data_IF_076497564292
#
_entry.id   IF_076497564292
#
_cell.length_a   1.000
_cell.length_b   1.000
_cell.length_c   1.000
_cell.angle_alpha   90.00
_cell.angle_beta   90.00
_cell.angle_gamma   90.00
#
_symmetry.space_group_name_H-M   'P 1'
#
loop_
_entity.id
_entity.type
_entity.pdbx_description
1 polymer ?
#
# COMPACT_ATOMS: atom_id res chain seq x y z
N UNK A 1 12.33 -10.18 29.54
CA UNK A 1 12.10 -8.76 28.36
C UNK A 1 12.25 -9.23 27.31
N UNK A 2 11.05 -8.97 26.27
CA UNK A 2 10.77 -9.21 24.85
C UNK A 2 11.53 -8.10 24.31
N UNK A 3 12.32 -8.66 23.23
CA UNK A 3 13.70 -7.95 22.31
C UNK A 3 12.82 -7.08 20.84
N UNK A 4 12.10 -7.76 20.95
CA UNK A 4 11.23 -7.84 19.30
C UNK A 4 9.91 -7.01 19.52
N UNK A 5 10.17 -5.81 19.24
CA UNK A 5 9.10 -4.67 18.59
C UNK A 5 7.73 -5.09 18.39
N UNK A 6 6.26 -5.19 18.86
CA UNK A 6 4.83 -4.77 18.29
C UNK A 6 4.87 -3.67 18.10
N UNK A 7 4.45 -3.81 16.36
CA UNK A 7 3.42 -2.66 16.08
C UNK A 7 1.63 -2.95 15.55
N UNK A 8 1.00 -2.02 16.67
CA UNK A 8 -0.43 -2.32 16.17
C UNK A 8 -0.87 -1.63 15.62
N UNK A 9 -1.77 -1.64 14.66
CA UNK A 9 -2.55 -0.39 13.93
C UNK A 9 -4.03 -0.03 14.38
N UNK A 10 -4.10 1.22 14.92
CA UNK A 10 -4.95 1.69 15.45
C UNK A 10 -6.52 2.58 14.37
N UNK A 11 -7.21 1.82 15.16
CA UNK A 11 -8.49 2.12 14.12
C UNK A 11 -9.60 2.40 14.99
N UNK A 12 -11.00 2.77 14.76
CA UNK A 12 -12.29 2.77 15.55
C UNK A 12 -12.19 1.59 16.64
N UNK A 13 -12.04 0.26 16.98
CA UNK A 13 -11.89 -0.55 17.45
C UNK A 13 -10.95 -0.20 18.50
N UNK A 14 -10.26 0.67 18.49
CA UNK A 14 -8.84 1.01 19.63
C UNK A 14 -8.67 1.83 19.87
N UNK A 15 -9.43 3.36 19.31
CA UNK A 15 -8.86 4.61 19.24
C UNK A 15 -9.46 5.31 20.61
N UNK A 16 -10.25 4.70 21.47
CA UNK A 16 -10.63 5.38 22.93
C UNK A 16 -9.27 5.23 23.68
N UNK A 17 -8.88 6.42 24.30
CA UNK A 17 -7.77 6.23 24.64
C UNK A 17 -7.75 5.12 26.23
N UNK A 18 -8.66 4.74 26.56
CA UNK A 18 -8.30 3.82 27.46
C UNK A 18 -7.77 2.34 27.07
N UNK A 19 -8.76 2.14 26.17
CA UNK A 19 -7.77 0.91 25.27
C UNK A 19 -6.20 0.80 24.94
N UNK A 20 -6.13 2.27 24.07
CA UNK A 20 -5.10 2.75 23.80
C UNK A 20 -3.62 2.44 24.74
N UNK A 21 -4.19 3.06 25.94
CA UNK A 21 -3.50 2.75 27.49
C UNK A 21 -3.04 0.97 27.65
N UNK A 22 -4.14 0.16 27.84
CA UNK A 22 -4.22 -1.02 27.83
C UNK A 22 -3.54 -1.56 26.75
N UNK A 23 -3.22 -1.02 25.36
CA UNK A 23 -2.14 -2.00 24.34
C UNK A 23 -1.27 -1.59 24.78
N UNK A 24 -0.90 -0.41 25.21
CA UNK A 24 0.44 -0.07 25.44
C UNK A 24 1.20 -0.88 26.47
N UNK A 25 0.56 -1.01 27.65
CA UNK A 25 0.61 -2.03 28.70
C UNK A 25 0.66 -2.99 28.57
N UNK A 26 0.29 -3.44 27.53
CA UNK A 26 0.13 -5.01 26.95
C UNK A 26 1.49 -5.57 26.13
N UNK A 27 1.78 -4.27 25.80
CA UNK A 27 3.63 -4.13 24.91
C UNK A 27 3.43 -3.74 23.15
N UNK A 28 2.49 -3.31 23.07
CA UNK A 28 2.82 -2.37 22.12
C UNK A 28 3.90 -1.27 21.75
N UNK A 29 4.52 -1.21 21.11
CA UNK A 29 6.05 -0.35 20.90
C UNK A 29 5.58 0.81 20.09
N UNK A 30 4.80 0.45 18.26
CA UNK A 30 4.14 1.55 17.70
C UNK A 30 3.00 1.25 17.18
N UNK A 31 2.48 2.32 17.23
CA UNK A 31 0.89 2.43 16.55
C UNK A 31 1.42 2.82 15.04
N UNK A 32 0.76 1.79 14.50
CA UNK A 32 0.76 2.28 12.96
C UNK A 32 -0.54 3.10 12.81
N UNK A 33 -0.67 3.80 12.09
CA UNK A 33 -1.55 4.62 11.63
C UNK A 33 -2.16 4.24 9.71
N UNK A 34 -3.13 3.74 9.37
CA UNK A 34 -3.17 3.68 7.88
C UNK A 34 -4.08 5.07 7.17
N UNK A 35 -3.56 5.61 6.64
CA UNK A 35 -3.57 6.89 5.58
C UNK A 35 -4.66 6.57 4.55
N UNK A 36 -5.21 5.21 4.52
CA UNK A 36 -5.92 4.70 2.70
C UNK A 36 -7.05 5.28 3.30
N UNK A 37 -8.24 5.59 4.88
CA UNK A 37 -9.44 5.37 5.20
C UNK A 37 -9.52 6.75 5.92
N UNK A 38 -10.50 6.99 6.42
CA UNK A 38 -10.98 8.35 7.69
C UNK A 38 -10.31 9.21 7.00
N UNK A 39 -10.71 10.61 7.44
CA UNK A 39 -10.69 11.72 7.88
C UNK A 39 -9.03 12.46 8.60
N UNK A 40 -8.21 13.64 8.09
CA UNK A 40 -7.51 14.11 8.59
C UNK A 40 -7.76 14.28 10.57
N UNK A 41 -9.02 14.97 10.82
CA UNK A 41 -9.75 15.45 12.02
C UNK A 41 -9.52 13.72 13.02
N UNK A 42 -9.78 12.82 12.29
CA UNK A 42 -9.34 11.83 13.21
C UNK A 42 -7.94 11.06 13.14
N UNK A 43 -7.13 11.44 12.14
CA UNK A 43 -5.78 11.01 12.60
C UNK A 43 -5.43 11.84 13.18
N UNK A 44 -4.84 12.97 13.47
CA UNK A 44 -5.23 13.92 14.39
C UNK A 44 -5.54 13.31 15.86
N UNK A 45 -6.33 13.21 16.34
CA UNK A 45 -7.30 13.20 17.21
C UNK A 45 -6.65 11.36 17.62
N UNK A 46 -6.08 10.21 16.99
CA UNK A 46 -5.63 9.30 17.33
C UNK A 46 -4.01 9.61 17.81
N UNK A 47 -3.55 10.38 17.37
CA UNK A 47 -1.92 10.82 16.94
C UNK A 47 -1.84 10.97 18.97
N UNK A 48 -2.72 12.08 18.69
CA UNK A 48 -2.53 13.06 20.19
C UNK A 48 -2.96 12.39 21.68
N UNK A 49 -4.01 10.99 21.22
CA UNK A 49 -4.54 10.71 22.22
C UNK A 49 -3.03 9.69 22.76
N UNK A 50 -2.16 8.80 21.42
CA UNK A 50 -1.61 8.12 21.66
C UNK A 50 -0.45 8.69 22.30
N UNK A 51 0.25 9.87 22.02
CA UNK A 51 1.09 10.80 22.78
C UNK A 51 0.54 10.96 23.90
N UNK A 52 -0.44 11.17 24.09
CA UNK A 52 -0.87 11.54 25.86
C UNK A 52 -0.59 10.42 26.70
N UNK A 53 -1.71 9.44 26.14
CA UNK A 53 -1.43 8.19 27.14
C UNK A 53 -0.26 7.70 27.13
N UNK A 54 0.94 7.35 25.95
CA UNK A 54 2.39 7.26 26.21
C UNK A 54 2.92 8.12 27.43
N UNK A 55 2.84 9.13 27.31
CA UNK A 55 3.49 10.15 27.94
C UNK A 55 2.94 9.93 29.58
N UNK A 56 1.46 9.89 30.24
CA UNK A 56 0.70 9.37 31.20
C UNK A 56 1.17 8.11 31.69
N UNK A 57 1.43 7.41 30.93
CA UNK A 57 2.11 5.99 31.63
C UNK A 57 3.67 5.98 31.66
N UNK A 58 4.80 6.80 31.05
CA UNK A 58 5.80 7.13 31.42
C UNK A 58 6.67 5.95 30.22
N UNK A 59 5.92 5.64 28.91
CA UNK A 59 6.61 4.11 28.48
C UNK A 59 6.82 4.84 27.00
N UNK A 60 8.08 4.78 26.41
CA UNK A 60 8.53 5.07 24.97
C UNK A 60 7.27 4.36 24.10
N UNK A 61 6.52 5.10 23.33
CA UNK A 61 5.38 4.84 22.45
C UNK A 61 5.85 5.66 20.86
N UNK A 62 6.18 4.59 19.87
CA UNK A 62 6.41 5.71 18.55
C UNK A 62 4.93 5.28 17.28
N UNK A 63 4.97 6.17 16.30
CA UNK A 63 4.07 6.36 15.70
C UNK A 63 4.42 6.32 14.26
N UNK A 64 3.69 5.41 13.26
CA UNK A 64 3.93 5.11 12.42
C UNK A 64 2.72 5.65 11.17
N UNK A 65 2.81 6.32 10.36
CA UNK A 65 2.05 7.14 9.16
C UNK A 65 2.50 6.20 8.29
N UNK A 66 1.20 5.52 8.01
CA UNK A 66 1.14 4.46 6.79
C UNK A 66 0.43 5.30 5.38
N UNK A 67 1.20 5.91 4.23
CA UNK A 67 1.01 6.49 3.32
C UNK A 67 -0.01 5.65 2.53
N UNK A 68 -1.14 6.02 1.29
CA UNK A 68 -2.14 4.75 0.88
C UNK A 68 -1.02 4.32 -0.75
N UNK A 69 -0.28 5.61 -0.98
CA UNK A 69 0.37 4.94 -2.58
C UNK A 69 -0.86 5.17 -3.69
N UNK A 70 0.01 4.51 -4.83
CA UNK A 70 -1.29 4.51 -5.95
C UNK A 70 -2.02 3.61 -5.95
N UNK A 71 -3.27 3.28 -5.45
CA UNK A 71 -4.21 2.07 -5.62
C UNK A 71 -5.17 2.21 -7.18
N UNK A 72 -4.86 1.03 -7.73
CA UNK A 72 -5.40 0.66 -8.67
C UNK A 72 -6.44 -0.05 -8.28
N UNK A 73 -7.78 0.41 -8.83
CA UNK A 73 -9.12 -0.36 -8.52
C UNK A 73 -10.12 -0.45 -9.68
N UNK A 74 -10.88 -1.05 -9.67
CA UNK A 74 -12.13 -1.32 -10.21
C UNK A 74 -12.95 0.17 -9.92
N UNK A 75 -13.55 0.48 -10.79
CA UNK A 75 -14.59 1.57 -10.88
C UNK A 75 -16.02 0.57 -9.79
N UNK A 76 -16.82 1.70 -10.26
CA UNK A 76 -18.54 1.30 -9.43
C UNK A 76 -18.70 -0.27 -10.50
N UNK A 77 -19.50 -0.71 -9.90
CA UNK A 77 -20.25 -1.81 -10.61
C UNK A 77 -21.67 -1.85 -10.36
N UNK A 78 -22.64 -2.42 -10.74
CA UNK A 78 -24.15 -3.03 -9.97
C UNK A 78 -23.54 -3.50 -8.54
N UNK A 79 -24.67 -3.57 -7.83
CA UNK A 79 -24.61 -4.19 -6.43
C UNK A 79 -24.46 -5.91 -6.10
N UNK A 80 -24.90 -6.53 -7.33
CA UNK A 80 -24.55 -7.58 -7.58
C UNK A 80 -23.17 -8.34 -8.33
N UNK A 81 -22.36 -7.38 -8.50
CA UNK A 81 -21.13 -7.39 -9.64
C UNK A 81 -21.11 -7.94 -10.48
N UNK A 82 -20.13 -8.70 -10.95
CA UNK A 82 -20.24 -8.70 -12.53
C UNK A 82 -19.54 -10.17 -12.36
N UNK A 83 -20.24 -11.16 -12.90
CA UNK A 83 -19.67 -12.88 -12.82
C UNK A 83 -19.04 -13.40 -14.21
N UNK A 84 -17.51 -13.23 -13.67
CA UNK A 84 -16.49 -13.28 -15.07
C UNK A 84 -16.27 -15.02 -14.98
N UNK A 85 -16.35 -15.21 -16.23
CA UNK A 85 -16.31 -16.87 -16.52
C UNK A 85 -15.16 -17.04 -17.17
N UNK A 86 -14.23 -18.04 -16.91
CA UNK A 86 -13.17 -18.47 -17.55
C UNK A 86 -13.55 -18.46 -19.20
N UNK A 87 -12.27 -17.97 -19.88
CA UNK A 87 -12.22 -17.44 -21.15
C UNK A 87 -13.44 -16.67 -22.45
N UNK A 88 -13.84 -16.39 -20.96
CA UNK A 88 -14.92 -14.56 -21.76
C UNK A 88 -14.04 -13.84 -22.11
N UNK A 89 -14.05 -12.96 -23.17
CA UNK A 89 -13.32 -11.71 -23.05
C UNK A 89 -13.92 -10.58 -22.69
N UNK A 90 -13.64 -9.43 -21.81
CA UNK A 90 -13.44 -8.57 -21.18
C UNK A 90 -13.31 -7.33 -21.61
N UNK A 91 -14.05 -6.11 -21.57
CA UNK A 91 -13.02 -5.17 -21.75
C UNK A 91 -13.26 -3.98 -20.55
N UNK A 92 -12.03 -3.85 -20.12
CA UNK A 92 -11.91 -2.40 -18.56
C UNK A 92 -11.91 -1.61 -19.14
N UNK A 93 -11.91 -0.15 -18.85
CA UNK A 93 -12.41 1.04 -19.40
C UNK A 93 -12.21 2.18 -18.60
N UNK A 94 -11.45 3.36 -18.93
CA UNK A 94 -11.36 4.27 -18.45
C UNK A 94 -11.91 5.60 -18.47
N UNK A 95 -13.40 5.19 -19.51
CA UNK A 95 -13.92 5.95 -19.98
C UNK A 95 -15.51 5.30 -20.01
N UNK A 96 -16.74 6.09 -19.86
CA UNK A 96 -18.03 5.71 -20.38
C UNK A 96 -17.99 3.96 -20.51
N UNK A 97 -18.23 3.52 -19.48
CA UNK A 97 -18.30 2.25 -19.14
C UNK A 97 -19.58 1.63 -19.50
N UNK A 98 -19.89 0.85 -20.41
CA UNK A 98 -21.24 0.40 -21.44
C UNK A 98 -21.77 -1.26 -20.44
N UNK A 99 -22.89 -1.10 -20.32
CA UNK A 99 -23.08 -2.90 -20.09
C UNK A 99 -21.82 -3.70 -20.35
N UNK A 100 -21.97 -4.33 -19.27
CA UNK A 100 -20.70 -5.70 -19.25
C UNK A 100 -19.93 -5.31 -19.32
N UNK A 101 -19.00 -3.83 -19.42
CA UNK A 101 -17.64 -3.58 -19.29
C UNK A 101 -17.16 -3.10 -18.12
N UNK A 102 -15.56 -3.01 -17.84
CA UNK A 102 -15.52 -3.12 -16.22
C UNK A 102 -14.45 -1.55 -16.37
N UNK A 103 -15.10 -0.65 -15.16
CA UNK A 103 -14.78 0.36 -15.12
C UNK A 103 -13.39 0.30 -14.38
N UNK A 104 -12.60 0.96 -14.53
CA UNK A 104 -10.88 1.33 -13.76
C UNK A 104 -10.67 2.74 -13.40
N UNK A 105 -10.57 3.21 -12.22
CA UNK A 105 -10.27 4.00 -11.32
C UNK A 105 -8.62 5.18 -11.87
N UNK A 106 -7.91 3.65 -12.11
CA UNK A 106 -6.54 4.37 -12.72
C UNK A 106 -6.43 4.69 -14.28
N UNK A 107 -6.51 5.88 -14.57
CA UNK A 107 -6.91 6.14 -15.91
C UNK A 107 -5.43 5.90 -16.74
N UNK A 108 -3.99 5.58 -16.24
CA UNK A 108 -2.79 5.10 -16.75
C UNK A 108 -3.24 3.52 -17.22
N UNK A 109 -4.06 3.22 -16.78
CA UNK A 109 -3.75 1.69 -16.87
C UNK A 109 -3.53 1.03 -18.28
N UNK A 110 -4.15 1.71 -19.45
CA UNK A 110 -4.44 1.13 -20.79
C UNK A 110 -2.87 1.54 -21.08
N UNK A 111 -1.92 2.91 -20.91
CA UNK A 111 -0.61 3.03 -21.30
C UNK A 111 0.01 2.02 -20.58
N UNK A 112 -0.39 1.22 -19.46
CA UNK A 112 0.76 0.65 -18.67
C UNK A 112 0.94 -0.87 -18.99
N UNK A 113 0.11 -1.18 -19.48
CA UNK A 113 -0.48 -2.66 -19.77
C UNK A 113 0.08 -2.97 -21.30
N UNK A 114 0.37 -4.23 -21.81
CA UNK A 114 0.83 -4.65 -22.98
C UNK A 114 0.42 -6.04 -23.61
N UNK A 115 0.04 -6.45 -24.43
CA UNK A 115 0.00 -7.67 -24.60
C UNK A 115 0.77 -8.57 -23.93
N UNK A 116 0.13 -10.05 -23.43
CA UNK A 116 0.17 -10.86 -22.58
C UNK A 116 0.15 -10.60 -21.35
N UNK A 117 0.00 -9.59 -20.47
CA UNK A 117 0.04 -9.01 -19.22
C UNK A 117 -0.75 -9.86 -18.64
N UNK A 118 -0.38 -9.71 -17.15
CA UNK A 118 -1.34 -10.42 -16.31
C UNK A 118 -2.15 -9.17 -15.37
N UNK A 119 -3.71 -9.73 -15.26
CA UNK A 119 -4.13 -8.44 -13.93
C UNK A 119 -4.76 -8.96 -13.52
N UNK A 120 -4.26 -8.97 -12.29
CA UNK A 120 -4.92 -9.98 -10.83
C UNK A 120 -5.79 -9.05 -10.30
N UNK A 121 -7.57 -9.57 -10.14
CA UNK A 121 -8.75 -8.76 -9.74
C UNK A 121 -8.58 -9.40 -8.17
N UNK A 122 -8.89 -8.56 -7.23
CA UNK A 122 -9.30 -9.12 -5.65
C UNK A 122 -8.82 -10.25 -5.18
N UNK A 123 -7.30 -9.12 -5.24
CA UNK A 123 -5.99 -9.96 -3.99
C UNK A 123 -5.60 -11.04 -5.06
N UNK A 124 -6.17 -11.10 -6.26
CA UNK A 124 -5.34 -12.46 -7.13
C UNK A 124 -6.34 -13.11 -7.05
N UNK A 125 -7.40 -13.22 -6.53
CA UNK A 125 -8.74 -14.59 -7.20
C UNK A 125 -9.52 -14.45 -8.73
N UNK A 126 -8.80 -12.83 -9.24
CA UNK A 126 -9.86 -13.40 -10.30
C UNK A 126 -8.39 -12.80 -11.73
N UNK A 127 -8.54 -13.45 -12.72
CA UNK A 127 -6.91 -13.37 -13.10
C UNK A 127 -7.48 -13.12 -14.95
N UNK A 128 -6.95 -11.92 -15.83
CA UNK A 128 -7.43 -11.76 -16.61
C UNK A 128 -6.21 -11.52 -17.53
N UNK A 129 -6.17 -11.91 -18.73
CA UNK A 129 -4.52 -11.83 -19.49
C UNK A 129 -4.95 -11.13 -20.98
N UNK A 130 -4.06 -9.77 -20.96
CA UNK A 130 -4.46 -8.59 -22.08
C UNK A 130 -3.94 -9.58 -22.93
N UNK A 131 -4.74 -9.07 -24.08
CA UNK A 131 -4.67 -9.34 -25.95
C UNK A 131 -5.15 -7.83 -26.56
N UNK A 132 -5.03 -6.82 -25.90
CA UNK A 132 -5.17 -5.68 -26.82
C UNK A 132 -5.79 -4.60 -26.31
N UNK A 133 -5.42 -3.46 -26.41
CA UNK A 133 -5.89 -2.27 -25.72
C UNK A 133 -5.83 -1.10 -26.53
N UNK A 134 -6.07 -0.42 -26.17
CA UNK A 134 -6.51 1.23 -26.92
C UNK A 134 -5.91 2.26 -25.83
N UNK A 135 -6.08 3.95 -25.71
CA UNK A 135 -5.71 4.75 -25.48
C UNK A 135 -6.67 4.81 -24.01
N UNK A 136 -7.74 4.12 -24.30
CA UNK A 136 -8.80 4.30 -22.97
C UNK A 136 -9.62 2.84 -22.49
N UNK A 137 -9.25 2.02 -23.12
CA UNK A 137 -9.59 0.71 -22.84
C UNK A 137 -8.53 -0.73 -23.02
N UNK A 138 -8.50 -1.75 -22.00
CA UNK A 138 -7.57 -2.83 -22.10
C UNK A 138 -8.95 -4.09 -22.68
N UNK A 139 -8.60 -4.82 -23.81
CA UNK A 139 -9.03 -6.10 -23.60
C UNK A 139 -8.13 -7.44 -23.18
N UNK A 140 -8.85 -7.93 -22.23
CA UNK A 140 -8.49 -9.26 -21.78
C UNK A 140 -9.46 -10.36 -21.86
N UNK A 141 -8.62 -11.54 -21.26
CA UNK A 141 -9.35 -12.72 -21.51
C UNK A 141 -9.10 -13.53 -20.26
N UNK A 142 -10.53 -13.75 -19.53
CA UNK A 142 -10.60 -14.28 -18.22
C UNK A 142 -9.51 -15.70 -18.41
N UNK A 143 -8.89 -15.73 -16.96
CA UNK A 143 -8.26 -16.97 -17.12
C UNK A 143 -8.84 -17.96 -15.72
N UNK A 144 -9.13 -17.07 -14.63
CA UNK A 144 -9.59 -17.42 -13.85
C UNK A 144 -10.72 -16.14 -13.63
N UNK A 145 -11.81 -16.89 -13.35
CA UNK A 145 -13.21 -16.16 -13.33
C UNK A 145 -13.56 -16.10 -11.75
N UNK A 146 -14.62 -15.47 -11.56
CA UNK A 146 -15.12 -15.24 -10.14
C UNK A 146 -16.10 -14.01 -10.46
N UNK A 147 -17.22 -13.31 -9.06
CA UNK A 147 -17.54 -12.60 -8.75
C UNK A 147 -16.84 -11.25 -8.45
N UNK A 148 -16.82 -10.62 -9.53
CA UNK A 148 -16.01 -9.39 -9.59
C UNK A 148 -17.00 -8.03 -8.45
N UNK A 149 -16.38 -7.07 -7.31
CA UNK A 149 -17.38 -6.15 -7.13
C UNK A 149 -16.07 -5.11 -7.30
N UNK A 150 -17.31 -4.03 -6.76
CA UNK A 150 -16.81 -2.51 -7.23
C UNK A 150 -15.45 -2.57 -6.20
N UNK A 151 -14.75 -1.39 -6.54
CA UNK A 151 -13.54 -1.11 -5.61
C UNK A 151 -12.90 -2.14 -5.47
N UNK A 152 -12.73 -3.08 -6.17
CA UNK A 152 -11.54 -4.34 -5.96
C UNK A 152 -10.38 -3.68 -6.62
N UNK A 153 -9.43 -4.30 -5.96
CA UNK A 153 -8.09 -3.82 -6.26
C UNK A 153 -7.53 -4.74 -7.64
N UNK A 154 -6.62 -4.30 -8.37
CA UNK A 154 -5.96 -4.55 -9.67
C UNK A 154 -4.46 -4.38 -9.74
N UNK A 155 -4.22 -5.45 -9.42
CA UNK A 155 -2.60 -5.90 -9.54
C UNK A 155 -1.90 -6.48 -10.69
N UNK A 156 -0.88 -6.07 -11.14
CA UNK A 156 0.24 -6.17 -12.46
C UNK A 156 1.72 -7.02 -12.18
N UNK A 157 1.37 -7.99 -12.02
CA UNK A 157 2.72 -8.61 -11.65
C UNK A 157 3.52 -8.63 -12.83
N UNK A 158 3.26 -8.60 -13.55
CA UNK A 158 4.36 -8.79 -14.74
C UNK A 158 4.08 -7.22 -15.57
N UNK A 159 3.82 -6.03 -15.00
CA UNK A 159 4.09 -4.83 -15.70
C UNK A 159 4.63 -3.97 -14.38
N UNK A 160 4.85 -2.75 -15.11
CA UNK A 160 4.96 -1.95 -13.72
C UNK A 160 4.16 -0.20 -14.44
N UNK A 161 3.39 -0.10 -12.85
CA UNK A 161 2.76 1.15 -12.82
C UNK A 161 3.80 2.35 -12.96
N UNK A 162 2.95 3.32 -14.23
CA UNK A 162 4.06 4.60 -14.33
C UNK A 162 3.33 5.71 -12.98
N UNK A 163 2.55 5.46 -12.13
CA UNK A 163 1.92 6.14 -10.78
C UNK A 163 3.04 6.43 -10.08
N UNK A 164 3.29 7.81 -9.71
CA UNK A 164 4.51 8.07 -8.98
C UNK A 164 3.96 7.82 -7.35
N UNK A 165 4.95 7.30 -6.73
CA UNK A 165 5.09 6.16 -5.29
C UNK A 165 4.09 7.41 -4.15
N UNK A 166 4.30 8.81 -4.43
CA UNK A 166 3.50 9.46 -3.67
C UNK A 166 2.51 9.94 -4.54
N UNK A 167 0.69 10.47 -4.10
CA UNK A 167 0.05 10.17 -4.64
C UNK A 167 -0.52 11.86 -4.35
N UNK A 168 -1.59 12.54 -5.01
CA UNK A 168 -1.62 14.19 -4.18
C UNK A 168 -2.20 14.08 -3.00
N UNK A 169 -2.75 12.96 -2.79
CA UNK A 169 -3.18 12.54 -1.50
C UNK A 169 -2.21 12.36 -0.55
N UNK A 170 -1.51 11.56 -1.03
CA UNK A 170 -0.13 11.35 -0.13
C UNK A 170 0.48 12.73 0.26
N UNK A 171 0.41 13.49 -0.70
CA UNK A 171 1.81 14.57 -0.72
C UNK A 171 0.22 15.64 0.75
N UNK A 172 -0.98 15.71 0.32
CA UNK A 172 -1.69 16.62 1.47
C UNK A 172 -1.57 15.42 2.98
N UNK A 173 -1.90 14.53 2.77
CA UNK A 173 -1.85 13.64 4.34
C UNK A 173 -0.35 13.89 4.78
N UNK A 174 0.94 13.90 4.33
CA UNK A 174 2.42 14.40 4.36
C UNK A 174 1.82 15.47 5.43
N UNK A 175 1.53 16.67 5.12
CA UNK A 175 1.38 17.73 5.52
C UNK A 175 1.00 17.96 6.88
N UNK A 176 -0.48 17.15 6.89
CA UNK A 176 -0.86 16.58 8.74
C UNK A 176 0.30 15.67 9.04
N UNK A 177 0.77 14.68 8.85
CA UNK A 177 1.64 13.98 9.31
C UNK A 177 2.82 14.33 10.05
N UNK A 178 3.32 15.50 9.02
CA UNK A 178 4.93 16.71 9.42
C UNK A 178 4.15 17.31 10.51
N UNK A 179 3.12 17.83 10.56
CA UNK A 179 2.80 19.01 11.53
C UNK A 179 2.74 18.09 12.90
N UNK A 180 1.98 16.80 13.02
CA UNK A 180 1.40 16.47 14.03
C UNK A 180 2.82 15.65 15.13
N UNK A 181 3.95 15.56 13.96
CA UNK A 181 5.08 14.83 14.49
C UNK A 181 5.73 13.56 14.80
N UNK A 182 4.69 12.40 13.85
CA UNK A 182 5.28 11.09 14.15
C UNK A 182 6.27 10.79 13.94
N UNK A 183 6.79 10.04 14.11
CA UNK A 183 7.89 8.90 14.27
C UNK A 183 8.30 8.52 13.01
N UNK A 184 7.76 7.45 12.21
CA UNK A 184 7.86 7.00 11.08
C UNK A 184 6.95 7.53 10.15
N UNK A 185 7.49 7.50 8.70
CA UNK A 185 6.45 7.38 7.27
C UNK A 185 6.76 6.14 6.74
N UNK A 186 5.77 5.51 6.15
CA UNK A 186 6.06 4.21 5.76
C UNK A 186 5.43 4.74 4.27
N UNK A 187 6.27 4.43 3.29
CA UNK A 187 5.62 4.64 1.87
C UNK A 187 5.22 3.72 0.93
N UNK A 188 4.23 3.70 0.71
CA UNK A 188 3.62 2.28 -0.19
C UNK A 188 4.25 2.05 -1.49
N UNK A 189 3.98 0.66 -2.54
CA UNK A 189 4.35 0.64 -3.30
C UNK A 189 5.44 1.07 -4.37
N UNK A 190 6.54 1.11 -3.23
CA UNK A 190 8.14 1.50 -3.62
C UNK A 190 8.73 0.74 -4.51
N UNK A 191 9.41 0.70 -5.79
CA UNK A 191 10.00 0.71 -6.76
C UNK A 191 11.03 0.78 -6.75
N UNK A 192 11.54 1.38 -6.88
CA UNK A 192 13.28 1.98 -6.22
C UNK A 192 13.35 3.05 -5.43
N UNK A 193 14.99 3.34 -5.50
CA UNK A 193 15.81 4.61 -4.39
C UNK A 193 15.24 5.52 -4.71
N UNK A 194 14.83 6.19 -5.87
CA UNK A 194 14.08 7.05 -6.05
C UNK A 194 13.40 7.92 -5.90
N UNK A 195 12.14 6.96 -5.67
CA UNK A 195 10.80 7.21 -4.94
C UNK A 195 11.06 7.46 -3.26
N UNK A 196 12.23 6.50 -2.89
CA UNK A 196 12.53 6.86 -1.03
C UNK A 196 13.04 8.28 -1.17
N UNK A 197 14.43 9.03 -2.04
CA UNK A 197 14.67 10.30 -2.43
C UNK A 197 13.79 11.05 -2.31
N UNK A 198 12.50 10.85 -2.90
CA UNK A 198 11.75 12.41 -3.15
C UNK A 198 10.96 12.40 -2.17
N UNK A 199 10.39 11.33 -1.66
CA UNK A 199 9.43 11.45 0.22
C UNK A 199 10.66 12.08 1.18
N UNK A 200 12.45 11.96 0.98
CA UNK A 200 13.04 12.45 1.71
C UNK A 200 13.39 13.82 1.39
N UNK A 201 13.13 14.29 0.29
CA UNK A 201 13.67 15.80 0.36
C UNK A 201 12.49 16.83 0.46
N UNK A 202 11.03 15.65 0.29
CA UNK A 202 9.71 16.61 1.37
C UNK A 202 9.99 16.66 2.90
N UNK A 203 10.47 15.49 3.34
CA UNK A 203 10.62 15.68 4.86
C UNK A 203 11.64 16.85 4.91
N UNK A 204 12.87 16.70 4.47
CA UNK A 204 13.34 17.74 4.77
C UNK A 204 13.84 19.15 4.84
N UNK A 205 12.84 19.59 3.59
CA UNK A 205 12.38 20.99 3.36
C UNK A 205 11.02 21.40 4.64
N UNK A 206 10.54 20.37 5.49
CA UNK A 206 9.95 20.63 6.82
C UNK A 206 10.95 21.09 7.98
N UNK A 207 10.31 21.95 8.17
CA UNK A 207 11.30 23.27 9.60
C UNK A 207 10.64 22.12 10.77
N UNK A 208 10.04 21.45 10.83
CA UNK A 208 9.38 20.54 12.32
C UNK A 208 9.85 19.12 12.43
N UNK A 209 9.19 17.76 12.50
CA UNK A 209 9.78 16.96 12.55
C UNK A 209 10.68 15.96 11.57
N UNK A 210 11.01 15.30 11.78
CA UNK A 210 11.90 14.47 10.68
C UNK A 210 11.59 13.46 10.78
N UNK A 211 10.67 12.69 10.32
CA UNK A 211 10.45 10.96 10.68
C UNK A 211 11.19 10.34 9.84
N UNK A 212 11.70 8.90 10.25
CA UNK A 212 12.44 7.84 9.34
C UNK A 212 11.76 7.35 8.57
N UNK A 213 12.20 6.81 7.22
CA UNK A 213 11.27 6.26 5.83
C UNK A 213 11.09 5.12 6.15
N UNK A 214 9.90 4.39 5.99
CA UNK A 214 9.94 2.75 5.98
C UNK A 214 9.56 2.41 4.68
N UNK A 215 10.72 1.36 3.98
CA UNK A 215 10.16 1.31 2.48
C UNK A 215 9.08 0.23 2.65
N UNK A 216 8.05 0.13 1.96
CA UNK A 216 7.22 -0.93 2.04
C UNK A 216 7.60 -1.71 0.52
N UNK A 217 8.10 -2.98 0.58
CA UNK A 217 8.49 -4.10 -0.10
C UNK A 217 6.77 -5.12 -0.49
N UNK A 218 6.36 -4.28 -1.50
CA UNK A 218 4.93 -4.86 -1.96
C UNK A 218 5.04 -5.51 -3.10
N UNK A 219 5.87 -5.21 -4.37
CA UNK A 219 5.93 -5.61 -5.56
C UNK A 219 7.24 -6.27 -6.17
N UNK A 220 7.23 -6.75 -7.29
CA UNK A 220 8.35 -7.39 -7.95
C UNK A 220 9.30 -6.53 -8.20
N UNK A 221 9.31 -5.30 -8.47
CA UNK A 221 10.27 -3.85 -9.19
C UNK A 221 10.71 -3.81 -7.84
N UNK A 222 10.39 -3.58 -6.67
CA UNK A 222 11.01 -3.67 -4.94
C UNK A 222 11.79 -4.85 -4.46
N UNK A 223 11.66 -5.57 -5.21
CA UNK A 223 12.34 -6.48 -4.57
C UNK A 223 13.87 -6.82 -5.71
N UNK A 224 13.67 -6.65 -6.88
CA UNK A 224 14.67 -6.58 -7.82
C UNK A 224 15.60 -5.57 -7.14
N UNK A 225 14.93 -4.43 -6.95
CA UNK A 225 15.74 -2.95 -6.33
C UNK A 225 16.05 -3.33 -5.49
N UNK A 226 16.14 -4.04 -4.28
CA UNK A 226 15.85 -4.45 -2.78
C UNK A 226 17.46 -3.54 -2.67
N UNK A 227 18.48 -3.47 -3.01
CA UNK A 227 19.84 -3.49 -2.16
C UNK A 227 20.14 -1.57 -2.30
N UNK A 228 19.42 -0.82 -3.49
CA UNK A 228 19.18 0.60 -3.67
C UNK A 228 18.29 0.93 -2.48
N UNK A 229 17.27 0.38 -2.54
CA UNK A 229 16.14 0.37 -1.86
C UNK A 229 16.35 0.68 -0.08
N UNK A 230 16.60 -0.26 0.14
CA UNK A 230 17.69 -0.41 1.86
C UNK A 230 18.05 0.68 1.98
N UNK A 231 19.40 1.02 1.19
CA UNK A 231 20.50 1.91 0.80
C UNK A 231 19.57 3.66 1.15
N UNK A 232 18.59 3.51 0.77
CA UNK A 232 17.95 4.85 0.72
C UNK A 232 16.59 5.00 2.05
N UNK A 233 16.36 4.15 2.62
CA UNK A 233 15.75 3.92 3.22
C UNK A 233 16.29 3.59 5.13
N UNK A 234 15.28 4.06 6.03
CA UNK A 234 15.85 4.08 7.16
C UNK A 234 15.24 2.84 7.72
N UNK A 235 13.84 2.64 7.52
CA UNK A 235 13.57 0.91 7.37
C UNK A 235 12.81 0.32 6.74
N UNK A 236 12.53 -1.41 6.58
CA UNK A 236 12.07 -1.96 5.64
C UNK A 236 10.41 -2.64 5.91
N UNK A 237 9.57 -2.26 5.47
CA UNK A 237 8.28 -3.36 5.72
C UNK A 237 7.99 -4.55 4.64
N UNK A 238 8.36 -5.69 5.21
CA UNK A 238 7.76 -6.81 4.42
C UNK A 238 6.33 -7.22 4.28
N UNK A 239 5.66 -6.76 2.94
CA UNK A 239 4.38 -6.79 2.37
C UNK A 239 3.94 -8.06 2.44
N UNK A 240 4.09 -9.28 2.94
CA UNK A 240 4.04 -10.51 2.47
C UNK A 240 2.45 -10.81 1.44
N UNK A 241 1.84 -10.33 1.84
CA UNK A 241 -0.08 -10.34 1.12
C UNK A 241 0.31 -9.83 0.22
N UNK A 242 0.33 -8.59 -0.09
CA UNK A 242 1.30 -8.18 -1.26
C UNK A 242 2.19 -8.80 -2.52
N UNK A 243 3.15 -9.22 -2.03
CA UNK A 243 4.43 -9.83 -2.33
C UNK A 243 3.90 -11.54 -2.90
N UNK A 244 2.61 -11.91 -1.83
CA UNK A 244 2.00 -13.52 -2.60
C UNK A 244 0.91 -13.02 -3.44
N UNK A 245 0.67 -11.95 -3.83
CA UNK A 245 -0.32 -11.38 -5.06
C UNK A 245 0.31 -11.45 -6.09
N UNK A 246 1.68 -10.55 -6.17
CA UNK A 246 2.95 -9.69 -7.23
C UNK A 246 3.88 -10.99 -7.63
N UNK A 247 3.95 -12.10 -6.53
CA UNK A 247 5.03 -12.96 -6.74
C UNK A 247 4.48 -14.45 -6.58
N UNK A 248 5.14 -15.43 -7.14
CA UNK A 248 4.81 -16.89 -6.85
C UNK A 248 4.81 -17.09 -5.03
N UNK A 249 3.54 -17.71 -4.32
CA UNK A 249 3.49 -17.79 -3.47
C UNK A 249 4.75 -18.51 -2.50
N UNK A 250 5.05 -19.46 -3.42
CA UNK A 250 6.30 -20.68 -2.56
C UNK A 250 8.02 -19.46 -2.41
N UNK A 251 7.68 -18.31 -3.14
CA UNK A 251 8.90 -17.58 -3.38
C UNK A 251 9.25 -16.52 -1.73
N UNK A 252 7.64 -15.85 -1.41
CA UNK A 252 7.52 -15.27 -0.50
C UNK A 252 8.48 -15.46 0.62
N UNK A 253 8.47 -16.48 1.55
CA UNK A 253 9.26 -17.19 2.67
C UNK A 253 10.36 -16.94 2.33
N UNK A 254 11.15 -17.35 1.15
CA UNK A 254 12.45 -17.08 0.73
C UNK A 254 13.08 -15.55 0.25
N UNK A 255 12.10 -14.43 0.08
CA UNK A 255 12.27 -13.33 -0.34
C UNK A 255 12.22 -12.38 1.19
N UNK A 256 11.39 -12.79 1.69
CA UNK A 256 11.03 -12.64 3.16
C UNK A 256 12.39 -12.05 4.24
N UNK A 257 13.10 -13.82 3.93
CA UNK A 257 14.07 -14.12 4.90
C UNK A 257 15.50 -13.02 4.32
N UNK A 258 15.56 -13.46 2.71
CA UNK A 258 16.91 -12.55 2.19
C UNK A 258 16.39 -11.09 2.59
N UNK A 259 15.15 -10.55 2.45
CA UNK A 259 15.05 -8.97 3.04
C UNK A 259 15.57 -8.42 4.39
N UNK A 260 15.25 -9.72 5.16
CA UNK A 260 15.92 -9.19 6.91
C UNK A 260 17.09 -9.39 6.85
N UNK A 261 17.46 -10.32 5.72
CA UNK A 261 19.09 -10.67 5.65
C UNK A 261 20.14 -10.10 5.61
N UNK A 262 19.54 -8.74 4.27
CA UNK A 262 20.43 -7.97 3.77
C UNK A 262 20.32 -6.81 4.96
N UNK A 263 18.61 -6.46 5.48
CA UNK A 263 18.45 -5.04 6.46
C UNK A 263 19.40 -5.10 7.37
N UNK A 264 19.61 -6.40 7.90
CA UNK A 264 20.66 -6.10 8.95
C UNK A 264 21.76 -6.85 8.72
N UNK A 265 22.41 -6.69 7.70
CA UNK A 265 23.68 -6.12 7.20
C UNK A 265 24.51 -7.78 7.33
N UNK A 266 24.10 -8.85 7.43
CA UNK A 266 24.31 -10.48 7.46
C UNK A 266 24.31 -11.27 6.36
#
# INVERSE_FOLDING_TARGET
MKRTKIIATIGPATQDPTIIANLIRAGVNVFRQNFSHDIPEMHTKRIRNIKKQAKALNMPVAILADLQGPKIRVGDLSEQGMDLKRNQKVILTIKNPEKGEIPIQYKSLPRDVSFGDILLLDDGKIELKVFDKNDFSIKAKVIVGGILKSFKGINLPTASISAPALTAKDKKDLELILKEGVDFIALSFVRSADDIIQLRKIIEQNKGSKPSIVAKIERHEAVENLNEIIKASDAIMVARGDLGIELMLEKVPVIQKEIIKKTLGI
#
